data_IF_758499541992
#
_entry.id   IF_758499541992
#
_cell.length_a   1.000
_cell.length_b   1.000
_cell.length_c   1.000
_cell.angle_alpha   90.00
_cell.angle_beta   90.00
_cell.angle_gamma   90.00
#
_symmetry.space_group_name_H-M   'P 1'
#
loop_
_entity.id
_entity.type
_entity.pdbx_description
1 polymer ?
#
# COMPACT_ATOMS: atom_id res chain seq x y z
N UNK A 1 -20.42 1.37 -13.65
CA UNK A 1 -19.61 2.07 -13.43
C UNK A 1 -18.42 0.85 -13.45
N UNK A 2 -17.50 0.43 -13.82
CA UNK A 2 -16.58 -0.04 -13.51
C UNK A 2 -15.55 0.12 -12.37
N UNK A 3 -15.72 0.06 -11.30
CA UNK A 3 -15.04 -0.20 -9.91
C UNK A 3 -13.48 0.41 -10.56
N UNK A 4 -13.13 1.57 -10.23
CA UNK A 4 -11.57 1.65 -10.63
C UNK A 4 -10.83 0.58 -9.42
N UNK A 5 -9.42 0.68 -9.76
CA UNK A 5 -8.27 0.37 -9.09
C UNK A 5 -7.84 1.13 -7.54
N UNK A 6 -8.22 0.56 -6.71
CA UNK A 6 -7.74 1.09 -5.17
C UNK A 6 -6.64 1.15 -4.57
N UNK A 7 -5.60 1.97 -4.55
CA UNK A 7 -4.33 1.47 -4.16
C UNK A 7 -4.06 2.50 -2.83
N UNK A 8 -3.80 1.33 -1.74
CA UNK A 8 -3.23 1.87 -0.81
C UNK A 8 -1.93 1.68 -0.15
N UNK A 9 -1.44 2.67 0.08
CA UNK A 9 0.19 2.70 -0.04
C UNK A 9 0.53 3.21 1.80
N UNK A 10 1.36 1.90 2.43
CA UNK A 10 1.79 2.00 3.79
C UNK A 10 2.69 2.59 3.70
N UNK A 11 3.17 3.62 5.17
CA UNK A 11 4.13 4.83 5.23
C UNK A 11 5.43 3.82 5.50
N UNK A 12 5.30 3.01 6.56
CA UNK A 12 6.65 3.06 7.70
C UNK A 12 7.12 1.62 6.99
N UNK A 13 8.44 1.92 6.33
CA UNK A 13 9.45 0.81 5.84
C UNK A 13 8.81 0.46 4.60
N UNK A 14 8.06 1.33 4.05
CA UNK A 14 7.32 1.18 2.52
C UNK A 14 8.01 2.68 1.99
N UNK A 15 7.29 3.85 2.25
CA UNK A 15 7.65 5.16 1.57
C UNK A 15 8.65 5.76 2.25
N UNK A 16 8.67 5.43 3.68
CA UNK A 16 9.57 6.58 5.05
C UNK A 16 10.10 5.30 5.20
N UNK A 17 12.19 5.61 5.67
CA UNK A 17 12.35 4.55 6.02
C UNK A 17 13.01 4.73 7.81
N UNK A 18 11.50 4.08 7.92
CA UNK A 18 11.42 3.48 9.20
C UNK A 18 12.31 3.14 10.16
N UNK A 19 12.65 1.48 9.81
CA UNK A 19 13.69 0.57 9.94
C UNK A 19 14.90 0.69 9.62
N UNK A 20 15.03 2.08 9.04
CA UNK A 20 16.72 2.96 8.96
C UNK A 20 16.96 3.66 10.50
N UNK A 21 16.17 3.49 11.14
CA UNK A 21 16.24 4.25 12.24
C UNK A 21 16.63 3.25 13.22
N UNK A 22 17.93 3.81 14.47
CA UNK A 22 18.46 3.09 15.11
C UNK A 22 17.12 2.95 16.64
N UNK A 23 17.20 2.41 17.36
CA UNK A 23 15.58 2.16 18.39
C UNK A 23 14.09 2.69 17.77
N UNK A 24 14.20 2.20 16.59
CA UNK A 24 12.67 3.17 15.83
C UNK A 24 11.70 2.96 16.78
N UNK A 25 11.60 1.40 17.41
CA UNK A 25 10.41 1.24 18.25
C UNK A 25 10.58 2.09 19.10
N UNK A 26 11.30 2.47 20.41
CA UNK A 26 11.36 3.17 21.31
C UNK A 26 11.51 4.40 20.96
N UNK A 27 11.37 4.97 20.08
CA UNK A 27 11.92 6.28 19.40
C UNK A 27 10.86 7.07 19.14
N UNK A 28 10.10 5.87 18.19
CA UNK A 28 8.27 6.85 17.66
C UNK A 28 7.56 7.08 18.16
N UNK A 29 8.03 7.56 19.86
CA UNK A 29 7.55 8.23 20.77
C UNK A 29 7.86 9.51 20.84
N UNK A 30 8.97 10.14 20.32
CA UNK A 30 9.70 10.80 20.38
C UNK A 30 9.24 12.39 18.98
N UNK A 31 9.61 13.21 19.74
CA UNK A 31 8.92 14.19 19.21
C UNK A 31 9.82 14.73 17.65
N UNK A 32 9.10 14.81 16.63
CA UNK A 32 9.70 14.73 15.75
C UNK A 32 10.45 13.12 14.66
N UNK A 33 10.24 12.20 14.90
CA UNK A 33 10.57 10.84 14.94
C UNK A 33 10.45 11.08 13.16
N UNK A 34 8.64 11.33 13.50
CA UNK A 34 8.10 10.47 12.25
C UNK A 34 7.84 11.59 10.84
N UNK A 35 8.70 12.51 11.10
CA UNK A 35 8.31 14.01 10.19
C UNK A 35 10.06 14.31 9.52
N UNK A 36 10.73 13.43 10.51
CA UNK A 36 12.45 13.59 10.06
C UNK A 36 12.87 12.17 9.43
N UNK A 37 12.11 11.28 9.37
CA UNK A 37 12.43 9.87 8.49
C UNK A 37 12.50 10.36 6.86
N UNK A 38 13.28 9.59 6.76
CA UNK A 38 13.98 10.11 5.45
C UNK A 38 13.21 9.31 4.50
N UNK A 39 13.08 9.38 3.32
CA UNK A 39 11.66 8.92 2.36
C UNK A 39 13.20 7.82 1.67
N UNK A 40 12.06 6.76 0.81
CA UNK A 40 12.82 5.85 -0.07
C UNK A 40 12.41 6.60 -1.17
N UNK A 41 13.49 7.59 -1.94
CA UNK A 41 13.12 8.31 -2.96
C UNK A 41 12.76 7.81 -4.09
N UNK A 42 13.16 6.52 -4.32
CA UNK A 42 12.63 5.47 -5.70
C UNK A 42 10.76 5.30 -5.84
N UNK A 43 10.44 4.72 -4.31
CA UNK A 43 9.36 4.64 -4.19
C UNK A 43 8.00 5.71 -3.83
N UNK A 44 8.65 6.79 -3.20
CA UNK A 44 7.86 8.36 -3.21
C UNK A 44 7.91 8.15 -4.78
N UNK A 45 8.88 8.96 -5.88
CA UNK A 45 8.82 8.98 -7.09
C UNK A 45 8.00 8.43 -8.15
N UNK A 46 7.65 6.93 -7.72
CA UNK A 46 6.99 6.06 -8.02
C UNK A 46 5.29 6.34 -7.92
N UNK A 47 5.51 6.14 -6.72
CA UNK A 47 3.82 6.89 -6.51
C UNK A 47 3.18 7.97 -6.78
N UNK A 48 4.27 9.17 -7.14
CA UNK A 48 4.09 9.84 -7.78
C UNK A 48 3.57 9.88 -9.36
N UNK A 49 4.27 9.23 -10.05
CA UNK A 49 3.79 8.84 -11.27
C UNK A 49 2.94 8.27 -11.08
N UNK A 50 2.51 7.46 -10.30
CA UNK A 50 1.30 6.40 -10.82
C UNK A 50 -0.34 7.26 -10.06
N UNK A 51 0.13 8.61 -9.40
CA UNK A 51 -1.31 9.34 -9.35
C UNK A 51 -1.05 10.15 -10.38
N UNK A 52 0.02 10.78 -11.12
CA UNK A 52 -0.39 11.02 -12.41
C UNK A 52 -0.82 10.30 -14.07
N UNK A 53 -1.03 9.34 -13.67
CA UNK A 53 -1.30 8.74 -14.65
C UNK A 53 -2.97 8.03 -14.26
N UNK A 54 -3.37 8.32 -13.57
CA UNK A 54 -5.08 8.58 -12.79
C UNK A 54 -6.01 7.22 -13.25
N UNK A 55 -4.72 6.61 -13.47
CA UNK A 55 -5.86 4.96 -14.01
C UNK A 55 -6.59 4.41 -12.54
N UNK A 56 -5.17 4.87 -11.28
CA UNK A 56 -6.43 4.33 -10.12
C UNK A 56 -6.13 5.72 -9.47
N UNK A 57 -7.11 4.99 -8.23
CA UNK A 57 -7.61 5.85 -6.83
C UNK A 57 -6.37 5.27 -6.01
N UNK A 58 -5.12 6.30 -5.22
CA UNK A 58 -4.59 6.07 -4.64
C UNK A 58 -4.39 7.23 -3.25
N UNK A 59 -4.19 6.02 -2.19
CA UNK A 59 -4.48 6.09 -1.07
C UNK A 59 -3.24 6.36 0.07
N UNK A 60 -2.98 7.09 1.37
CA UNK A 60 -1.69 6.82 1.78
C UNK A 60 -2.97 5.93 3.28
N UNK A 61 -2.42 4.53 3.78
CA UNK A 61 -2.78 3.98 4.90
C UNK A 61 -1.28 3.49 5.87
N UNK A 62 -1.51 4.15 6.72
CA UNK A 62 -0.72 4.37 8.05
C UNK A 62 -1.27 4.00 9.52
N UNK A 63 -0.96 3.16 9.97
CA UNK A 63 -0.52 3.67 11.42
C UNK A 63 -0.29 4.37 12.34
N UNK A 64 -0.88 5.12 13.05
CA UNK A 64 -0.21 6.24 14.26
C UNK A 64 -0.32 5.03 15.38
N UNK A 65 0.93 6.15 16.44
CA UNK A 65 1.16 6.09 17.86
C UNK A 65 0.21 6.57 18.54
N UNK A 66 -0.08 7.67 18.50
CA UNK A 66 -0.81 9.54 19.20
C UNK A 66 -1.11 10.40 18.07
N UNK A 67 -1.46 11.31 18.70
CA UNK A 67 -2.13 11.97 17.65
C UNK A 67 -0.35 13.36 17.13
N UNK A 68 0.73 12.93 18.01
CA UNK A 68 1.52 13.75 17.72
C UNK A 68 1.99 13.06 16.36
N UNK A 69 2.42 11.76 16.59
CA UNK A 69 2.44 11.18 15.38
C UNK A 69 1.91 11.06 14.03
N UNK A 70 0.30 11.28 14.21
CA UNK A 70 -0.58 11.63 12.95
C UNK A 70 -0.04 13.26 12.38
N UNK A 71 0.27 13.96 13.04
CA UNK A 71 0.30 15.65 12.71
C UNK A 71 1.83 15.15 12.01
N UNK A 72 2.70 14.37 12.59
CA UNK A 72 4.20 14.65 11.89
C UNK A 72 4.02 13.59 10.70
N UNK A 73 3.08 12.59 10.39
CA UNK A 73 3.44 11.99 9.53
C UNK A 73 2.21 12.67 8.56
N UNK A 74 1.48 13.46 8.57
CA UNK A 74 0.86 14.86 7.78
C UNK A 74 1.69 15.70 7.31
N UNK A 75 2.65 15.94 8.13
CA UNK A 75 3.94 16.91 7.62
C UNK A 75 4.42 16.43 6.85
N UNK A 76 5.24 15.11 7.01
CA UNK A 76 6.00 14.12 6.17
C UNK A 76 5.42 13.91 4.60
N UNK A 77 4.06 13.57 4.74
CA UNK A 77 3.25 13.63 3.13
C UNK A 77 3.23 15.33 2.43
N UNK A 78 2.74 16.16 3.01
CA UNK A 78 2.82 17.60 2.73
C UNK A 78 4.54 18.07 1.96
N UNK A 79 5.34 17.08 3.00
CA UNK A 79 6.51 17.56 2.02
C UNK A 79 6.84 16.93 1.36
N UNK A 80 6.71 15.19 0.94
CA UNK A 80 7.00 14.69 0.13
C UNK A 80 6.15 13.87 -0.71
N UNK A 81 4.93 14.26 -0.52
CA UNK A 81 3.96 13.23 -1.63
C UNK A 81 2.75 14.52 -1.39
N UNK A 82 2.89 15.85 -1.72
CA UNK A 82 1.66 16.68 -1.42
C UNK A 82 0.60 16.41 -2.36
N UNK A 83 0.93 15.40 -3.63
CA UNK A 83 -0.33 14.84 -4.56
C UNK A 83 -0.90 14.30 -4.22
N UNK A 84 -1.12 13.58 -3.03
CA UNK A 84 -2.21 13.06 -2.52
C UNK A 84 -2.72 13.79 -1.30
N UNK A 85 -3.60 14.52 -1.66
CA UNK A 85 -4.61 15.59 -0.51
C UNK A 85 -4.95 14.47 0.54
N UNK A 86 -5.36 15.29 1.80
CA UNK A 86 -5.78 14.91 2.79
C UNK A 86 -6.87 13.94 3.23
N UNK A 87 -8.00 13.83 1.89
CA UNK A 87 -8.61 13.30 2.47
C UNK A 87 -8.72 11.38 2.00
N UNK A 88 -7.49 11.44 0.38
CA UNK A 88 -6.98 10.67 0.63
C UNK A 88 -5.80 9.91 1.46
N UNK A 89 -6.18 10.34 2.66
CA UNK A 89 -4.69 9.87 3.72
C UNK A 89 -5.40 9.04 4.97
N UNK A 90 -5.57 7.97 4.84
CA UNK A 90 -6.46 7.25 6.02
C UNK A 90 -5.35 6.91 6.98
N UNK A 91 -5.40 7.13 8.44
CA UNK A 91 -4.70 6.64 9.48
C UNK A 91 -5.48 5.74 10.39
N UNK A 92 -5.08 4.87 11.14
CA UNK A 92 -5.41 3.58 12.07
C UNK A 92 -4.34 3.86 13.29
N UNK A 93 -5.06 3.19 13.82
CA UNK A 93 -4.42 2.82 15.25
C UNK A 93 -3.10 1.39 15.10
N UNK A 94 -2.22 1.40 15.55
CA UNK A 94 -1.48 0.26 15.65
C UNK A 94 -1.86 -1.13 15.86
N UNK A 95 -3.25 -1.32 16.65
CA UNK A 95 -3.62 -3.11 16.85
C UNK A 95 -4.91 -3.14 15.86
N UNK A 96 -5.19 -1.87 15.29
CA UNK A 96 -6.51 -1.95 14.39
C UNK A 96 -6.04 -2.41 12.81
N UNK A 97 -6.88 -3.65 12.40
CA UNK A 97 -6.16 -4.28 11.35
C UNK A 97 -6.40 -2.99 10.13
N UNK A 98 -5.39 -2.81 9.21
CA UNK A 98 -5.78 -1.65 7.85
C UNK A 98 -7.01 -1.81 7.30
N UNK A 99 -7.25 -3.08 7.06
CA UNK A 99 -8.72 -3.60 6.50
C UNK A 99 -9.76 -2.86 7.07
N UNK A 100 -9.91 -3.52 8.59
CA UNK A 100 -11.10 -2.31 9.58
C UNK A 100 -11.09 -0.80 9.38
N UNK A 101 -10.21 0.23 8.68
CA UNK A 101 -10.16 1.61 8.75
C UNK A 101 -10.47 1.91 6.71
N UNK A 102 -11.08 0.82 6.43
CA UNK A 102 -11.69 1.20 4.96
C UNK A 102 -13.05 0.90 5.35
N UNK A 103 -13.54 2.14 5.09
CA UNK A 103 -15.10 2.61 5.18
C UNK A 103 -16.00 1.15 4.17
N UNK A 104 -15.88 0.59 3.21
CA UNK A 104 -16.27 -0.50 2.71
C UNK A 104 -15.62 -1.85 2.69
N UNK A 105 -16.41 -3.02 2.58
CA UNK A 105 -16.03 -4.27 2.47
C UNK A 105 -14.82 -4.59 1.24
N UNK A 106 -13.30 -4.95 0.99
CA UNK A 106 -12.37 -4.76 0.43
C UNK A 106 -12.75 -5.51 -0.81
N UNK A 107 -12.45 -5.95 -1.78
CA UNK A 107 -12.23 -6.79 -3.42
C UNK A 107 -10.64 -6.61 -3.35
N UNK A 108 -10.89 -7.69 -4.75
CA UNK A 108 -9.57 -7.67 -5.19
C UNK A 108 -9.01 -6.51 -6.02
N UNK A 109 -10.19 -5.58 -6.05
CA UNK A 109 -9.59 -4.40 -6.95
C UNK A 109 -8.75 -3.13 -5.72
N UNK A 110 -8.76 -3.71 -4.68
CA UNK A 110 -8.17 -2.97 -3.51
C UNK A 110 -7.00 -3.68 -3.04
N UNK A 111 -5.64 -3.04 -3.79
CA UNK A 111 -4.81 -3.26 -3.25
C UNK A 111 -3.89 -2.69 -2.10
N UNK A 112 -3.20 -3.41 -1.38
CA UNK A 112 -2.48 -2.96 0.08
C UNK A 112 -0.83 -3.42 -0.98
N UNK A 113 -0.30 -2.04 -0.39
CA UNK A 113 1.24 -2.22 -0.74
C UNK A 113 1.47 -1.70 0.91
N UNK A 114 2.40 -3.17 1.31
CA UNK A 114 2.84 -2.36 2.62
C UNK A 114 4.14 -3.40 3.17
N UNK A 115 4.81 -3.30 4.04
CA UNK A 115 6.04 -3.74 3.90
C UNK A 115 6.06 -4.91 5.03
N UNK A 116 4.95 -4.99 5.65
CA UNK A 116 4.57 -5.89 7.50
C UNK A 116 3.83 -6.84 6.37
N UNK A 117 4.16 -8.29 6.28
CA UNK A 117 3.61 -9.43 6.33
C UNK A 117 1.77 -9.62 6.57
N UNK A 118 1.97 -9.63 8.27
CA UNK A 118 0.83 -9.54 8.81
C UNK A 118 -0.22 -8.54 8.29
N UNK A 119 0.20 -7.84 8.03
CA UNK A 119 -1.09 -6.67 6.93
C UNK A 119 -1.26 -6.91 5.87
N UNK A 120 -0.54 -7.69 4.89
CA UNK A 120 -0.84 -7.98 3.53
C UNK A 120 -1.91 -8.79 3.79
N UNK A 121 -1.35 -10.28 5.28
CA UNK A 121 -2.17 -11.35 4.87
C UNK A 121 -3.72 -11.29 5.93
N UNK A 122 -3.94 -10.19 6.42
CA UNK A 122 -5.11 -9.53 7.18
C UNK A 122 -6.16 -8.86 5.79
N UNK A 123 -5.21 -8.14 5.38
CA UNK A 123 -5.96 -7.51 4.15
C UNK A 123 -6.55 -8.76 2.87
N UNK A 124 -5.64 -9.56 2.71
CA UNK A 124 -5.43 -10.82 1.43
C UNK A 124 -6.83 -11.54 2.55
N UNK A 125 -7.36 -12.00 3.52
CA UNK A 125 -8.41 -12.52 4.64
C UNK A 125 -9.53 -11.57 4.41
N UNK A 126 -9.36 -10.46 4.46
CA UNK A 126 -10.45 -9.35 4.06
C UNK A 126 -11.07 -9.06 2.74
N UNK A 127 -10.10 -10.03 1.50
CA UNK A 127 -10.90 -9.78 0.13
C UNK A 127 -9.85 -8.96 -0.72
N UNK A 128 -8.81 -8.21 -0.03
CA UNK A 128 -8.22 -7.40 -0.26
C UNK A 128 -6.99 -8.09 -1.63
N UNK A 129 -6.38 -7.19 -2.37
CA UNK A 129 -5.02 -7.64 -3.08
C UNK A 129 -3.93 -7.41 -2.41
N UNK A 130 -2.99 -8.10 -1.86
CA UNK A 130 -1.62 -7.39 -1.64
C UNK A 130 -0.23 -7.29 -1.99
N UNK A 131 0.65 -6.74 -2.16
CA UNK A 131 1.73 -6.69 -2.56
C UNK A 131 2.79 -5.94 -1.81
N UNK A 132 3.89 -7.04 -1.28
CA UNK A 132 4.93 -6.55 -0.38
C UNK A 132 5.79 -5.97 -1.27
N UNK A 133 6.00 -4.42 -0.37
CA UNK A 133 7.24 -3.73 -0.44
C UNK A 133 8.29 -4.34 0.14
N UNK A 134 9.11 -5.02 -0.63
CA UNK A 134 10.11 -5.39 -0.43
C UNK A 134 11.64 -4.44 -0.27
N UNK A 135 12.24 -4.49 0.48
CA UNK A 135 13.07 -3.80 1.13
C UNK A 135 14.44 -4.40 1.39
N UNK A 136 15.50 -3.23 1.82
CA UNK A 136 16.71 -4.21 2.11
C UNK A 136 16.82 -5.18 3.71
N UNK A 137 15.56 -4.67 4.14
CA UNK A 137 15.42 -5.53 5.56
C UNK A 137 14.80 -6.49 5.74
N UNK A 138 13.19 -6.54 4.95
CA UNK A 138 12.24 -7.00 5.86
C UNK A 138 12.10 -8.34 4.72
N UNK A 139 13.09 -8.86 3.90
CA UNK A 139 12.79 -9.85 2.80
C UNK A 139 14.21 -10.50 2.76
N UNK A 140 14.47 -10.84 3.84
CA UNK A 140 15.74 -11.98 4.00
C UNK A 140 15.66 -13.43 4.40
N UNK A 141 14.69 -13.38 5.09
CA UNK A 141 13.69 -15.09 5.51
C UNK A 141 14.89 -15.03 6.90
N UNK A 142 15.03 -13.70 7.79
CA UNK A 142 15.90 -14.05 8.94
C UNK A 142 14.84 -13.94 10.01
N UNK A 143 13.83 -13.36 9.71
CA UNK A 143 12.44 -13.75 10.93
C UNK A 143 11.01 -13.90 10.22
N UNK A 144 10.51 -14.84 9.98
CA UNK A 144 9.22 -14.83 9.58
C UNK A 144 9.14 -15.92 7.62
N UNK A 145 8.49 -16.39 7.68
CA UNK A 145 8.48 -16.83 6.01
C UNK A 145 8.07 -15.55 5.22
N UNK A 146 8.87 -16.29 4.07
CA UNK A 146 9.15 -15.32 3.06
C UNK A 146 7.87 -14.65 2.14
N UNK A 147 7.35 -13.56 2.05
CA UNK A 147 6.34 -13.29 1.32
C UNK A 147 6.02 -14.14 -0.14
N UNK A 148 5.25 -15.10 -0.60
CA UNK A 148 4.77 -15.71 -1.80
C UNK A 148 3.96 -15.12 -2.52
N UNK A 149 3.65 -13.81 -2.71
CA UNK A 149 2.56 -13.31 -3.00
C UNK A 149 3.16 -11.91 -4.35
N UNK A 150 2.58 -11.05 -4.92
CA UNK A 150 3.32 -10.26 -5.84
C UNK A 150 4.04 -9.28 -4.74
N UNK A 151 4.95 -8.47 -5.49
CA UNK A 151 6.09 -7.64 -4.65
C UNK A 151 6.08 -6.76 -5.38
N UNK A 152 6.74 -5.71 -5.10
CA UNK A 152 7.86 -4.20 -5.60
C UNK A 152 8.81 -4.47 -5.08
N UNK A 153 9.89 -4.14 -5.53
CA UNK A 153 11.21 -3.35 -4.33
C UNK A 153 11.42 -2.47 -4.70
N UNK A 154 11.58 -1.84 -3.57
CA UNK A 154 11.02 -0.64 -3.18
C UNK A 154 12.79 0.59 -2.85
N UNK A 155 13.69 -0.66 -3.80
CA UNK A 155 15.14 0.08 -3.69
C UNK A 155 15.78 -0.22 -5.28
N UNK A 156 14.31 -0.58 -6.08
CA UNK A 156 15.13 -0.76 -7.43
C UNK A 156 14.37 1.13 -7.89
N UNK A 157 14.30 1.61 -9.08
CA UNK A 157 14.56 2.79 -10.15
C UNK A 157 12.91 3.09 -9.87
N UNK A 158 12.33 4.34 -9.57
CA UNK A 158 11.12 4.54 -10.37
C UNK A 158 10.04 3.90 -11.21
N UNK A 159 10.80 4.04 -11.86
CA UNK A 159 10.38 3.26 -13.17
C UNK A 159 10.34 2.05 -13.08
N UNK A 160 10.72 1.25 -13.11
CA UNK A 160 10.38 -0.34 -12.34
C UNK A 160 10.01 -0.74 -11.28
N UNK A 161 9.34 0.24 -10.68
CA UNK A 161 8.45 0.18 -9.54
C UNK A 161 7.39 0.41 -9.88
N UNK A 162 7.17 1.39 -11.09
CA UNK A 162 5.93 1.75 -11.95
C UNK A 162 5.96 0.40 -12.87
N UNK A 163 6.44 0.04 -13.69
CA UNK A 163 6.00 -1.28 -14.20
C UNK A 163 5.59 -2.51 -13.72
N UNK A 164 6.13 -3.22 -12.46
CA UNK A 164 6.07 -3.71 -11.63
C UNK A 164 4.06 -3.79 -11.48
N UNK A 165 3.75 -2.51 -10.97
CA UNK A 165 2.64 -2.10 -10.00
C UNK A 165 1.48 -2.08 -11.59
N UNK A 166 1.79 -1.48 -13.20
CA UNK A 166 1.15 -1.45 -13.96
C UNK A 166 0.79 -2.78 -14.48
N UNK A 167 2.03 -3.61 -14.57
CA UNK A 167 1.56 -5.20 -14.63
C UNK A 167 0.41 -5.96 -13.56
N UNK A 168 0.47 -5.45 -12.61
CA UNK A 168 -0.37 -5.80 -11.17
C UNK A 168 -2.10 -5.79 -11.58
N UNK A 169 -1.78 -3.82 -11.75
CA UNK A 169 -3.37 -3.40 -11.79
C UNK A 169 -4.00 -4.17 -13.12
N UNK A 170 -2.98 -3.91 -14.38
CA UNK A 170 -3.72 -4.89 -15.44
C UNK A 170 -3.92 -6.30 -15.46
N UNK A 171 -3.57 -6.81 -14.52
CA UNK A 171 -3.42 -8.73 -14.04
C UNK A 171 -4.82 -8.63 -13.89
N UNK A 172 -5.07 -7.56 -12.71
CA UNK A 172 -6.98 -7.08 -12.00
C UNK A 172 -7.71 -7.06 -13.08
N UNK A 173 -7.88 -5.87 -13.86
CA UNK A 173 -8.36 -5.41 -14.82
C UNK A 173 -8.97 -6.72 -15.30
N UNK A 174 -8.08 -7.47 -16.25
CA UNK A 174 -8.24 -9.04 -17.26
C UNK A 174 -8.78 -10.21 -16.26
N UNK A 175 -8.55 -10.58 -15.48
CA UNK A 175 -9.15 -11.59 -14.91
C UNK A 175 -10.93 -11.13 -14.27
N UNK A 176 -11.48 -10.12 -14.62
CA UNK A 176 -12.57 -9.53 -14.61
C UNK A 176 -13.37 -9.69 -15.85
N UNK A 177 -12.54 -9.69 -16.88
CA UNK A 177 -13.11 -10.00 -18.50
C UNK A 177 -13.12 -11.40 -17.87
N UNK A 178 -11.79 -11.55 -18.18
CA UNK A 178 -12.38 -13.30 -17.82
C UNK A 178 -13.74 -14.00 -17.22
N UNK A 179 -13.71 -13.63 -15.62
CA UNK A 179 -14.87 -14.25 -15.05
C UNK A 179 -16.49 -13.24 -15.14
N UNK A 180 -16.32 -12.26 -16.61
CA UNK A 180 -18.01 -11.95 -16.61
C UNK A 180 -18.51 -12.82 -17.94
N UNK A 181 -16.92 -13.16 -18.53
CA UNK A 181 -17.51 -13.75 -19.74
C UNK A 181 -18.33 -15.19 -19.59
N UNK A 182 -17.66 -15.45 -18.34
CA UNK A 182 -17.91 -17.30 -17.69
C UNK A 182 -19.49 -16.73 -17.22
N UNK A 183 -19.51 -15.96 -16.39
CA UNK A 183 -20.90 -16.03 -15.62
C UNK A 183 -21.99 -15.20 -16.95
N UNK A 184 -21.76 -14.78 -17.92
CA UNK A 184 -22.72 -14.48 -18.73
C UNK A 184 -23.37 -15.27 -19.80
N UNK A 185 -22.20 -16.57 -19.85
CA UNK A 185 -22.44 -17.93 -21.03
C UNK A 185 -23.13 -19.01 -20.08
N UNK A 186 -23.11 -18.62 -18.74
CA UNK A 186 -24.08 -19.46 -18.04
C UNK A 186 -25.98 -19.03 -17.60
N UNK A 187 -25.68 -17.95 -17.76
CA UNK A 187 -27.59 -17.32 -17.48
C UNK A 187 -27.67 -17.79 -18.74
N UNK A 188 -27.04 -18.30 -19.98
CA UNK A 188 -28.35 -18.71 -21.47
C UNK A 188 -28.47 -19.67 -21.50
N UNK A 189 -28.05 -20.46 -20.48
CA UNK A 189 -29.24 -22.18 -20.31
C UNK A 189 -29.96 -22.17 -19.46
N UNK A 190 -31.03 -21.77 -19.29
CA UNK A 190 -32.53 -22.02 -18.93
C UNK A 190 -33.51 -21.62 -19.92
N UNK A 191 -34.04 -22.68 -20.32
CA UNK A 191 -35.15 -22.98 -20.98
C UNK A 191 -36.08 -22.09 -21.95
#
# INVERSE_FOLDING_TARGET
MIDKIRIFVDMDGTLARFHDENLYLERMFEKGFFRDLKPFENAVSAIKELVKDNTSEIFILSATVNSCSLEEKQEWLDRYLPEIDKEHRIFTSLNVPKSEAIGHRLTDKDILIDDYNKNLLEWQKAGGTSVKAKNNINHKGLHGELWKGDLIDITDTAESIVERMTKIIVSREKGIEENRYNEDDEELEID
#
